data_IF_617537226450
#
_entry.id   IF_617537226450
#
_cell.length_a   1.000
_cell.length_b   1.000
_cell.length_c   1.000
_cell.angle_alpha   90.00
_cell.angle_beta   90.00
_cell.angle_gamma   90.00
#
_symmetry.space_group_name_H-M   'P 1'
#
loop_
_entity.id
_entity.type
_entity.pdbx_description
1 polymer ?
#
# COMPACT_ATOMS: atom_id res chain seq x y z
N UNK A 1 13.52 -31.25 -17.56
CA UNK A 1 13.94 -30.33 -16.28
C UNK A 1 13.02 -28.53 -16.32
N UNK A 2 11.59 -27.84 -15.59
CA UNK A 2 11.69 -26.93 -15.95
C UNK A 2 12.32 -26.07 -15.10
N UNK A 3 12.69 -24.79 -15.19
CA UNK A 3 13.67 -24.20 -14.04
C UNK A 3 12.82 -23.87 -13.60
N UNK A 4 12.78 -23.92 -11.97
CA UNK A 4 11.58 -23.19 -11.55
C UNK A 4 11.81 -21.84 -11.12
N UNK A 5 10.93 -21.10 -11.68
CA UNK A 5 11.93 -19.62 -11.59
C UNK A 5 12.05 -19.27 -9.65
N UNK A 6 12.79 -18.66 -9.30
CA UNK A 6 12.58 -18.19 -7.68
C UNK A 6 12.30 -17.64 -7.67
N UNK A 7 10.84 -17.42 -6.68
CA UNK A 7 10.16 -16.69 -6.24
C UNK A 7 10.95 -14.87 -6.16
N UNK A 8 10.77 -14.30 -6.84
CA UNK A 8 11.11 -12.43 -6.53
C UNK A 8 10.80 -12.52 -5.08
N UNK A 9 12.30 -12.23 -4.76
CA UNK A 9 11.38 -12.18 -2.89
C UNK A 9 10.82 -11.11 -2.76
N UNK A 10 9.27 -11.30 -2.41
CA UNK A 10 8.03 -11.19 -2.06
C UNK A 10 7.90 -9.22 -2.49
N UNK A 11 6.60 -8.63 -2.27
CA UNK A 11 6.78 -7.59 -2.06
C UNK A 11 7.41 -6.22 -1.46
N UNK A 12 8.61 -5.91 -1.36
CA UNK A 12 9.05 -5.32 -0.54
C UNK A 12 8.57 -3.81 -0.42
N UNK A 13 7.72 -3.83 1.12
CA UNK A 13 7.38 -2.66 1.55
C UNK A 13 8.16 -1.07 1.00
N UNK A 14 7.61 -0.32 -0.12
CA UNK A 14 8.22 0.90 -0.37
C UNK A 14 8.10 1.78 1.00
N UNK A 15 9.30 2.20 1.38
CA UNK A 15 9.92 2.24 2.87
C UNK A 15 9.49 1.51 4.07
N UNK A 16 10.35 0.57 5.01
CA UNK A 16 10.11 -0.62 5.48
C UNK A 16 10.03 0.40 6.97
N UNK A 17 8.96 1.22 7.06
CA UNK A 17 8.95 1.74 8.23
C UNK A 17 7.13 1.56 8.82
N UNK A 18 6.52 1.35 10.04
CA UNK A 18 4.88 2.34 10.28
C UNK A 18 4.82 3.77 9.86
N UNK A 19 3.68 3.65 9.08
CA UNK A 19 2.96 4.59 8.69
C UNK A 19 2.91 6.08 9.84
N UNK A 20 2.85 7.16 9.33
CA UNK A 20 2.84 7.96 10.15
C UNK A 20 1.70 8.55 10.13
N UNK A 21 0.97 9.35 11.26
CA UNK A 21 -0.39 9.91 11.53
C UNK A 21 -0.71 11.41 10.65
N UNK A 22 0.45 11.70 10.11
CA UNK A 22 0.19 12.80 9.14
C UNK A 22 0.44 12.41 7.52
N UNK A 23 0.80 11.24 7.21
CA UNK A 23 0.10 10.60 6.45
C UNK A 23 -0.80 10.52 5.88
N UNK A 24 -1.45 9.61 6.58
CA UNK A 24 -3.01 9.13 7.01
C UNK A 24 -3.69 10.99 6.84
N UNK A 25 -3.40 11.70 7.53
CA UNK A 25 -4.24 13.25 7.15
C UNK A 25 -4.05 13.79 6.08
N UNK A 26 -2.70 13.48 5.08
CA UNK A 26 -2.54 14.25 4.06
C UNK A 26 -3.72 13.52 2.78
N UNK A 27 -3.96 12.13 3.09
CA UNK A 27 -4.38 11.53 2.23
C UNK A 27 -6.14 11.92 2.65
N UNK A 28 -6.70 12.32 3.51
CA UNK A 28 -8.11 12.40 4.34
C UNK A 28 -8.30 13.87 3.82
N UNK A 29 -7.30 14.75 3.79
CA UNK A 29 -7.52 16.09 3.08
C UNK A 29 -7.67 15.65 1.53
N UNK A 30 -6.80 15.15 1.15
CA UNK A 30 -6.95 15.37 -0.29
C UNK A 30 -8.30 14.64 -0.87
N UNK A 31 -8.92 13.59 -0.17
CA UNK A 31 -9.92 13.12 -0.50
C UNK A 31 -10.85 14.21 -0.61
N UNK A 32 -11.29 14.66 0.77
CA UNK A 32 -12.10 15.47 1.19
C UNK A 32 -11.68 17.19 -0.10
N UNK A 33 -11.06 17.41 -0.50
CA UNK A 33 -10.54 18.36 -1.30
C UNK A 33 -10.73 17.99 -2.98
N UNK A 34 -11.42 17.01 -3.23
CA UNK A 34 -11.35 16.41 -4.73
C UNK A 34 -12.68 15.56 -4.90
N UNK A 35 -13.25 16.22 -5.32
CA UNK A 35 -15.15 15.89 -6.04
C UNK A 35 -15.27 14.66 -6.34
N UNK A 36 -14.23 14.76 -7.31
CA UNK A 36 -14.25 13.35 -8.33
C UNK A 36 -13.70 11.81 -7.63
N UNK A 37 -13.21 11.82 -6.30
CA UNK A 37 -12.84 10.37 -5.61
C UNK A 37 -14.10 10.23 -4.83
N UNK A 38 -14.97 9.18 -5.42
CA UNK A 38 -16.33 9.09 -4.65
C UNK A 38 -16.35 6.87 -4.80
N UNK A 39 -16.99 6.48 -3.75
CA UNK A 39 -17.11 5.34 -3.75
C UNK A 39 -16.17 4.75 -4.43
N UNK A 40 -14.58 4.86 -3.66
CA UNK A 40 -13.31 4.10 -3.95
C UNK A 40 -13.15 3.57 -2.26
N UNK A 41 -12.09 2.55 -2.89
CA UNK A 41 -11.31 2.27 -1.42
C UNK A 41 -9.58 2.56 -1.64
N UNK A 42 -9.45 3.37 -0.85
CA UNK A 42 -7.70 3.46 -1.21
C UNK A 42 -6.99 2.47 -0.09
N UNK A 43 -5.70 2.01 -0.71
CA UNK A 43 -5.32 1.56 0.47
C UNK A 43 -3.93 2.46 0.36
N UNK A 44 -3.39 2.33 2.04
CA UNK A 44 -2.04 3.49 2.25
C UNK A 44 -1.25 2.48 3.33
N UNK A 45 -0.29 1.42 3.06
CA UNK A 45 0.18 0.27 3.47
C UNK A 45 1.38 0.26 2.70
N UNK A 46 1.97 0.77 1.82
CA UNK A 46 3.22 0.54 1.50
C UNK A 46 3.86 -0.28 0.47
N UNK A 47 2.33 -1.06 -0.09
CA UNK A 47 2.66 -2.47 -0.66
C UNK A 47 2.54 -3.56 -0.09
N UNK A 48 2.04 -3.74 1.36
CA UNK A 48 2.00 -4.46 2.43
C UNK A 48 0.87 -5.70 1.49
N UNK A 49 1.24 -6.95 1.65
CA UNK A 49 0.54 -7.95 1.31
C UNK A 49 0.83 -8.51 2.63
N UNK A 50 -0.50 -8.66 3.69
CA UNK A 50 -0.45 -9.59 5.05
C UNK A 50 -0.21 -11.33 4.24
N UNK A 51 0.50 -11.93 4.64
CA UNK A 51 0.02 -13.52 4.66
C UNK A 51 -0.53 -14.00 6.06
N UNK A 52 -0.65 -15.33 5.48
CA UNK A 52 -0.48 -16.03 7.06
C UNK A 52 0.09 -16.28 7.80
N UNK A 53 -0.42 -15.58 9.28
CA UNK A 53 0.48 -16.09 10.61
C UNK A 53 1.31 -17.31 10.48
#
# INVERSE_FOLDING_TARGET
PRRRRRPSAGPRPFRPRLGRPEEFARLAAFVIENPMLNGEIIRLDGALRMGPG
#
